data_IF_118643082925
#
_entry.id   IF_118643082925
#
_cell.length_a   1.000
_cell.length_b   1.000
_cell.length_c   1.000
_cell.angle_alpha   90.00
_cell.angle_beta   90.00
_cell.angle_gamma   90.00
#
_symmetry.space_group_name_H-M   'P 1'
#
loop_
_entity.id
_entity.type
_entity.pdbx_description
1 polymer ?
#
# COMPACT_ATOMS: atom_id res chain seq x y z
N UNK A 1 12.18 4.68 -12.77
CA UNK A 1 11.11 5.77 -12.86
C UNK A 1 10.53 5.73 -11.40
N UNK A 2 9.84 6.74 -10.26
CA UNK A 2 9.15 6.67 -9.42
C UNK A 2 7.86 5.42 -9.79
N UNK A 3 7.20 6.17 -10.99
CA UNK A 3 5.79 5.88 -11.67
C UNK A 3 5.95 4.36 -11.78
N UNK A 4 6.94 3.51 -12.27
CA UNK A 4 7.23 2.34 -13.05
C UNK A 4 7.60 1.24 -11.98
N UNK A 5 8.00 1.35 -10.88
CA UNK A 5 8.38 0.56 -10.50
C UNK A 5 7.78 -0.84 -9.91
N UNK A 6 6.35 -0.99 -10.53
CA UNK A 6 5.95 -2.47 -10.32
C UNK A 6 6.28 -3.14 -11.12
N UNK A 7 6.78 -2.80 -12.06
CA UNK A 7 8.00 -3.86 -13.21
C UNK A 7 8.75 -4.66 -12.15
N UNK A 8 9.39 -3.96 -11.12
CA UNK A 8 10.22 -4.81 -10.40
C UNK A 8 9.93 -5.68 -9.76
N UNK A 9 8.84 -6.04 -9.45
CA UNK A 9 8.46 -6.96 -9.02
C UNK A 9 7.71 -8.64 -9.37
N UNK A 10 7.73 -9.77 -8.46
CA UNK A 10 7.13 -10.84 -9.35
C UNK A 10 6.82 -11.25 -8.32
N UNK A 11 5.52 -11.20 -8.16
CA UNK A 11 4.39 -11.81 -6.53
C UNK A 11 4.03 -13.29 -7.37
N UNK A 12 4.46 -14.16 -6.17
CA UNK A 12 3.64 -14.94 -5.62
C UNK A 12 2.14 -15.04 -6.00
N UNK A 13 1.14 -16.02 -6.99
CA UNK A 13 0.16 -16.04 -6.75
C UNK A 13 -0.61 -15.85 -5.65
N UNK A 14 -0.37 -16.31 -5.03
CA UNK A 14 -1.01 -16.30 -3.52
C UNK A 14 -0.93 -15.33 -2.83
N UNK A 15 0.24 -14.41 -3.14
CA UNK A 15 0.20 -12.47 -2.53
C UNK A 15 -0.57 -11.86 -3.01
N UNK A 16 -1.65 -12.10 -4.21
CA UNK A 16 -2.19 -11.55 -4.81
C UNK A 16 -1.53 -10.80 -5.95
N UNK A 17 -2.11 -9.45 -6.52
CA UNK A 17 -2.10 -8.88 -7.85
C UNK A 17 -1.44 -7.12 -7.33
N UNK A 18 -0.40 -6.65 -8.40
CA UNK A 18 -0.64 -5.34 -7.99
C UNK A 18 -0.75 -4.57 -9.49
N UNK A 19 -1.27 -3.87 -9.39
CA UNK A 19 -1.19 -3.13 -10.83
C UNK A 19 -0.93 -1.61 -10.54
N UNK A 20 -0.96 -0.82 -11.71
CA UNK A 20 -0.94 0.75 -11.75
C UNK A 20 -2.43 0.97 -11.62
N UNK A 21 -3.42 2.16 -10.86
CA UNK A 21 -4.29 2.58 -10.90
C UNK A 21 -4.90 2.59 -12.44
N UNK A 22 -4.25 3.36 -13.31
CA UNK A 22 -4.75 3.89 -14.91
C UNK A 22 -4.87 2.46 -15.24
N UNK A 23 -4.06 1.35 -15.46
CA UNK A 23 -4.09 -0.01 -16.04
C UNK A 23 -5.23 -0.51 -15.42
N UNK A 24 -5.55 -0.70 -14.21
CA UNK A 24 -6.42 -0.96 -13.77
C UNK A 24 -7.41 -1.18 -13.99
N UNK A 25 -8.09 0.29 -13.68
CA UNK A 25 -9.23 0.96 -14.48
C UNK A 25 -9.35 1.61 -15.58
N UNK A 26 -8.53 1.48 -16.21
CA UNK A 26 -8.24 1.73 -17.66
C UNK A 26 -8.63 2.97 -18.03
N UNK A 27 -8.03 3.73 -17.36
CA UNK A 27 -8.33 5.23 -17.53
C UNK A 27 -6.89 5.76 -17.92
N UNK A 28 -7.60 7.20 -18.27
CA UNK A 28 -6.26 8.30 -18.33
C UNK A 28 -5.84 9.35 -17.63
N UNK A 29 -7.23 9.31 -16.33
CA UNK A 29 -6.72 10.12 -15.65
C UNK A 29 -5.08 10.25 -14.92
N UNK A 30 -4.72 11.21 -14.51
CA UNK A 30 -3.38 11.59 -13.68
C UNK A 30 -3.51 10.79 -12.41
N UNK A 31 -3.50 9.42 -11.77
CA UNK A 31 -3.54 8.83 -10.26
C UNK A 31 -2.61 8.26 -10.51
N UNK A 32 -1.19 8.91 -9.48
CA UNK A 32 -0.53 7.97 -8.78
C UNK A 32 -0.50 7.12 -7.68
N UNK A 33 -1.47 5.80 -8.69
CA UNK A 33 -1.73 4.83 -7.30
C UNK A 33 -1.69 3.87 -7.70
N UNK A 34 -1.37 2.88 -7.10
CA UNK A 34 -1.56 1.08 -7.30
C UNK A 34 -2.88 0.40 -6.56
N UNK A 35 -3.53 -0.54 -7.31
CA UNK A 35 -4.26 -1.46 -7.25
C UNK A 35 -3.76 -2.96 -6.41
N UNK A 36 -4.32 -3.19 -5.27
CA UNK A 36 -4.22 -4.18 -5.21
C UNK A 36 -4.92 -5.26 -5.03
N UNK A 37 -5.52 -6.40 -5.74
CA UNK A 37 -5.90 -7.42 -5.88
C UNK A 37 -5.91 -8.85 -4.40
N UNK A 38 -6.33 -9.10 -3.98
CA UNK A 38 -6.09 -10.24 -3.56
C UNK A 38 -6.28 -11.34 -3.88
N UNK A 39 -5.84 -12.50 -3.99
CA UNK A 39 -5.71 -13.95 -4.50
C UNK A 39 -7.05 -14.34 -4.46
N UNK A 40 -8.25 -14.54 -4.49
CA UNK A 40 -9.36 -14.55 -4.37
C UNK A 40 -10.02 -13.30 -5.73
N UNK A 41 -9.48 -12.65 -5.48
CA UNK A 41 -10.28 -11.63 -6.55
C UNK A 41 -11.15 -11.01 -6.65
N UNK A 42 -11.54 -11.41 -5.44
CA UNK A 42 -13.29 -10.06 -4.55
C UNK A 42 -13.27 -9.23 -3.78
N UNK A 43 -12.24 -8.62 -3.35
CA UNK A 43 -11.04 -7.56 -3.15
C UNK A 43 -10.10 -6.72 -3.24
N UNK A 44 -10.37 -5.51 -3.72
CA UNK A 44 -9.25 -4.22 -4.11
C UNK A 44 -9.17 -3.60 -3.20
N UNK A 45 -7.80 -3.17 -3.51
CA UNK A 45 -7.33 -1.72 -2.45
C UNK A 45 -6.56 -0.55 -3.12
N UNK A 46 -6.86 0.58 -2.80
CA UNK A 46 -6.43 1.52 -4.40
C UNK A 46 -6.40 2.67 -3.18
N UNK A 47 -5.89 3.87 -4.02
CA UNK A 47 -5.86 5.28 -3.82
C UNK A 47 -6.27 6.22 -4.41
N UNK A 48 -7.10 7.20 -4.59
CA UNK A 48 -7.21 8.51 -5.58
C UNK A 48 -7.38 9.51 -4.40
N UNK A 49 -7.51 10.90 -5.68
CA UNK A 49 -7.64 12.40 -4.63
C UNK A 49 -9.25 12.47 -5.17
N UNK A 50 -9.66 12.27 -3.74
CA UNK A 50 -11.45 12.66 -3.84
C UNK A 50 -11.80 13.83 -3.91
N UNK A 51 -10.44 15.13 -3.60
CA UNK A 51 -11.51 16.55 -3.87
C UNK A 51 -10.67 17.42 -4.78
N UNK A 52 -9.43 16.63 -5.46
CA UNK A 52 -8.31 16.89 -6.43
C UNK A 52 -6.86 17.47 -5.50
N UNK A 53 -7.17 17.30 -4.06
CA UNK A 53 -6.28 17.86 -3.30
C UNK A 53 -5.36 16.58 -2.63
N UNK A 54 -6.55 15.26 -1.88
CA UNK A 54 -5.61 14.57 -1.24
C UNK A 54 -6.27 13.24 -1.55
N UNK A 55 -5.16 12.26 -1.72
CA UNK A 55 -5.52 10.76 -1.90
C UNK A 55 -6.06 10.15 -0.55
N UNK A 56 -6.85 9.41 -0.26
CA UNK A 56 -7.28 8.83 0.14
C UNK A 56 -7.49 7.16 0.05
N UNK A 57 -7.10 6.59 1.03
CA UNK A 57 -7.67 4.72 0.82
C UNK A 57 -8.88 4.28 0.61
N UNK A 58 -9.13 3.27 0.01
CA UNK A 58 -10.48 2.94 -0.47
C UNK A 58 -10.60 1.30 -0.57
N UNK A 59 -11.80 0.59 -0.78
CA UNK A 59 -11.66 -0.62 -0.94
C UNK A 59 -12.85 -0.87 -1.79
N UNK A 60 -13.05 -1.75 -2.45
CA UNK A 60 -14.40 -2.64 -3.05
C UNK A 60 -14.12 -3.35 -3.26
N UNK A 61 -15.26 -4.09 -2.63
CA UNK A 61 -15.86 -5.65 -3.08
C UNK A 61 -16.00 -6.30 -4.14
N UNK A 62 -16.46 -7.70 -5.05
CA UNK A 62 -16.76 -7.97 -5.99
C UNK A 62 -17.91 -8.65 -5.11
N UNK A 63 -19.36 -8.33 -5.96
CA UNK A 63 -20.83 -8.18 -5.46
C UNK A 63 -21.33 -8.98 -7.00
N UNK A 64 -21.83 -10.37 -6.79
CA UNK A 64 -22.43 -10.70 -7.95
C UNK A 64 -21.38 -10.04 -9.11
N UNK A 65 -20.20 -10.74 -9.06
CA UNK A 65 -19.31 -10.61 -10.51
C UNK A 65 -18.76 -9.12 -10.68
N UNK A 66 -19.38 -8.12 -10.59
CA UNK A 66 -19.54 -6.68 -10.53
C UNK A 66 -18.91 -6.21 -8.95
N UNK A 67 -17.74 -5.37 -9.32
CA UNK A 67 -17.45 -4.50 -8.13
C UNK A 67 -18.15 -3.86 -7.53
N UNK A 68 -18.12 -3.81 -5.99
CA UNK A 68 -19.31 -3.00 -5.43
C UNK A 68 -19.22 -1.53 -5.08
N UNK A 69 -19.43 -0.92 -4.59
CA UNK A 69 -19.51 0.45 -4.05
C UNK A 69 -17.97 1.03 -3.50
N UNK A 70 -17.87 1.73 -3.97
CA UNK A 70 -16.30 2.30 -3.46
C UNK A 70 -16.12 2.75 -1.86
N UNK A 71 -15.63 2.18 -1.08
CA UNK A 71 -15.55 2.51 0.33
C UNK A 71 -14.29 3.35 0.76
N UNK A 72 -14.20 4.30 1.28
CA UNK A 72 -13.62 5.14 1.97
C UNK A 72 -12.63 4.27 3.34
N UNK A 73 -11.83 4.18 3.88
CA UNK A 73 -11.18 3.77 4.67
C UNK A 73 -11.28 4.68 5.83
N UNK A 74 -11.74 4.08 7.00
CA UNK A 74 -11.66 5.25 8.28
C UNK A 74 -10.62 5.94 8.48
N UNK A 75 -11.12 7.30 9.66
CA UNK A 75 -10.12 8.43 9.25
C UNK A 75 -9.05 8.08 10.12
N UNK A 76 -9.34 7.03 11.32
CA UNK A 76 -8.23 6.44 11.74
C UNK A 76 -6.79 5.98 10.90
N UNK A 77 -7.34 5.80 9.85
CA UNK A 77 -6.28 5.06 8.71
C UNK A 77 -5.98 6.21 7.89
N UNK A 78 -7.01 6.93 7.09
CA UNK A 78 -6.78 8.13 6.00
C UNK A 78 -6.43 9.35 7.10
N UNK A 79 -5.25 9.60 6.95
CA UNK A 79 -4.79 10.78 7.91
C UNK A 79 -5.76 12.70 7.02
N UNK A 80 -4.81 13.48 7.62
CA UNK A 80 -5.35 14.70 7.15
C UNK A 80 -4.21 15.10 5.28
N UNK A 81 -3.71 14.17 5.27
CA UNK A 81 -2.51 14.58 4.10
C UNK A 81 -2.66 13.21 3.07
N UNK A 82 -1.74 12.84 2.28
CA UNK A 82 -1.43 11.96 1.16
C UNK A 82 -1.63 10.61 1.85
N UNK A 83 -2.45 9.59 1.99
CA UNK A 83 -1.98 8.54 2.05
C UNK A 83 -2.23 7.35 0.43
N UNK A 84 -1.70 6.36 0.66
CA UNK A 84 -1.68 5.69 -1.16
C UNK A 84 -0.68 4.57 -0.81
N UNK A 85 -1.17 3.80 -1.85
CA UNK A 85 0.14 2.71 -2.18
C UNK A 85 -0.31 1.61 -1.05
N UNK A 86 -1.21 0.95 -1.02
CA UNK A 86 -1.25 -0.02 0.09
C UNK A 86 -1.37 -1.72 -0.64
N UNK A 87 -1.48 -2.12 0.47
CA UNK A 87 -0.90 -3.62 0.24
C UNK A 87 -1.06 -4.36 1.50
N UNK A 88 -1.81 -5.88 1.13
CA UNK A 88 -2.69 -6.79 2.27
C UNK A 88 -2.06 -7.80 2.27
N UNK A 89 -1.56 -8.15 3.23
CA UNK A 89 -1.43 -9.32 3.54
C UNK A 89 -2.31 -11.05 3.11
N UNK A 90 -1.84 -12.06 3.48
CA UNK A 90 -2.35 -13.00 2.86
C UNK A 90 -3.28 -13.46 4.54
N UNK A 91 -3.49 -13.00 4.95
CA UNK A 91 -4.15 -12.93 6.12
C UNK A 91 -5.47 -11.92 5.54
N UNK A 92 -5.58 -11.13 4.80
CA UNK A 92 -6.88 -9.98 4.25
C UNK A 92 -7.19 -9.24 5.67
N UNK A 93 -6.07 -9.04 6.71
CA UNK A 93 -6.38 -8.05 7.87
C UNK A 93 -4.80 -7.05 7.82
N UNK A 94 -4.12 -7.72 7.48
CA UNK A 94 -2.55 -6.48 7.85
C UNK A 94 -2.71 -5.62 6.43
N UNK A 95 -2.67 -4.37 6.68
CA UNK A 95 -2.60 -3.35 5.77
C UNK A 95 -1.11 -2.58 6.02
N UNK A 96 -0.30 -2.51 4.82
CA UNK A 96 1.16 -1.59 4.41
C UNK A 96 0.44 -0.49 4.09
N UNK A 97 1.10 0.48 3.99
CA UNK A 97 -0.03 1.70 3.06
C UNK A 97 1.25 2.93 3.32
N UNK A 98 1.86 3.81 2.80
CA UNK A 98 2.36 5.17 3.08
C UNK A 98 1.73 6.42 2.98
N UNK A 99 2.02 7.26 3.68
CA UNK A 99 0.86 8.07 4.48
C UNK A 99 2.40 9.62 4.81
N UNK A 100 1.40 10.73 4.17
CA UNK A 100 2.49 12.14 4.19
C UNK A 100 2.00 12.36 6.35
N UNK A 101 0.92 12.03 6.54
CA UNK A 101 0.19 12.66 7.58
C UNK A 101 0.79 11.28 8.87
N UNK A 102 0.04 11.39 9.70
CA UNK A 102 0.18 10.36 10.68
C UNK A 102 1.73 10.39 11.38
N UNK A 103 2.13 11.43 11.37
CA UNK A 103 3.54 11.91 12.07
C UNK A 103 4.43 11.84 10.92
N UNK A 104 4.69 11.56 9.67
CA UNK A 104 5.52 11.18 9.15
C UNK A 104 6.42 12.11 9.23
N UNK A 105 8.11 12.10 8.80
CA UNK A 105 8.97 12.37 8.99
C UNK A 105 10.06 13.11 7.53
N UNK A 106 9.67 12.40 6.55
CA UNK A 106 10.24 12.80 4.95
C UNK A 106 9.27 12.59 3.34
N UNK A 107 8.16 13.50 3.65
CA UNK A 107 7.05 13.21 3.10
C UNK A 107 6.04 11.78 2.86
N UNK A 108 6.05 10.65 2.45
CA UNK A 108 5.88 9.52 2.40
C UNK A 108 6.56 8.75 3.42
N UNK A 109 5.88 8.13 4.10
CA UNK A 109 6.44 7.32 5.15
C UNK A 109 5.37 5.94 4.93
N UNK A 110 5.96 4.66 5.99
CA UNK A 110 5.88 3.58 5.54
C UNK A 110 4.69 2.96 7.09
N UNK A 111 3.42 2.56 7.11
CA UNK A 111 2.89 2.36 8.11
C UNK A 111 2.07 0.98 7.98
N UNK A 112 1.75 0.54 9.39
CA UNK A 112 0.91 -0.95 9.52
C UNK A 112 -0.14 -0.28 9.99
N UNK A 113 -1.00 -1.21 9.44
CA UNK A 113 -2.35 -1.12 10.64
C UNK A 113 -2.79 -2.69 10.44
N UNK A 114 -3.81 -2.90 11.15
CA UNK A 114 -4.51 -3.92 11.20
C UNK A 114 -5.80 -4.51 11.49
N UNK A 115 -6.73 -4.37 10.24
CA UNK A 115 -8.56 -4.91 10.77
C UNK A 115 -8.83 -5.71 11.93
N UNK A 116 -9.49 -5.25 12.92
CA UNK A 116 -10.23 -6.26 13.77
C UNK A 116 -11.72 -6.67 13.68
N UNK A 117 -11.90 -8.19 12.95
CA UNK A 117 -12.75 -8.30 12.47
C UNK A 117 -14.53 -8.50 13.80
N UNK A 118 -13.60 -8.44 14.84
CA UNK A 118 -14.53 -8.71 16.16
C UNK A 118 -15.22 -7.12 16.41
N UNK A 119 -14.75 -6.03 16.54
CA UNK A 119 -14.80 -4.42 16.28
C UNK A 119 -15.51 -4.10 15.03
N UNK A 120 -15.12 -4.82 13.94
CA UNK A 120 -15.05 -4.02 12.92
C UNK A 120 -14.46 -2.57 12.72
N UNK A 121 -13.14 -2.73 13.18
CA UNK A 121 -12.16 -1.11 13.17
C UNK A 121 -10.66 -1.87 12.69
N UNK A 122 -10.22 -0.65 12.34
CA UNK A 122 -8.87 -1.27 12.48
C UNK A 122 -7.75 -0.44 13.44
N UNK A 123 -6.61 -1.17 13.89
CA UNK A 123 -6.12 -0.50 14.92
C UNK A 123 -5.21 0.96 14.29
N UNK A 124 -5.10 1.48 15.33
CA UNK A 124 -3.94 2.76 14.77
C UNK A 124 -3.13 2.37 14.19
N UNK A 125 -2.58 3.16 13.10
CA UNK A 125 -1.32 2.61 12.41
C UNK A 125 0.02 3.00 13.45
N UNK A 126 0.98 2.16 12.88
CA UNK A 126 2.47 2.55 13.55
C UNK A 126 3.13 2.44 12.04
N UNK A 127 3.82 3.36 12.69
CA UNK A 127 5.64 3.46 11.60
C UNK A 127 6.32 2.23 11.38
N UNK A 128 6.65 1.84 10.37
CA UNK A 128 7.54 0.91 10.69
C UNK A 128 9.10 1.20 10.82
N UNK A 129 9.38 2.81 10.88
CA UNK A 129 10.68 2.92 11.26
C UNK A 129 11.86 2.85 10.50
N UNK A 130 12.98 2.60 11.06
CA UNK A 130 14.21 2.79 10.20
C UNK A 130 15.02 1.08 10.15
N UNK A 131 15.11 0.66 8.93
CA UNK A 131 15.42 1.26 7.89
C UNK A 131 14.66 1.43 6.74
N UNK A 132 13.35 1.11 7.20
CA UNK A 132 12.28 1.26 6.17
C UNK A 132 11.88 3.14 5.60
N UNK A 133 11.37 2.98 7.02
CA UNK A 133 11.57 5.00 6.55
C UNK A 133 12.42 5.97 6.62
N UNK A 134 12.68 6.94 6.33
CA UNK A 134 14.00 7.84 6.17
C UNK A 134 13.17 9.05 5.74
N UNK A 135 14.56 10.43 5.73
CA UNK A 135 14.20 11.30 5.89
C UNK A 135 13.23 12.10 4.17
N UNK A 136 13.21 10.67 3.39
CA UNK A 136 12.89 11.07 1.82
C UNK A 136 11.62 10.52 1.79
N UNK A 137 11.37 10.04 0.40
CA UNK A 137 10.19 9.44 0.00
C UNK A 137 9.81 7.83 0.27
N UNK A 138 9.01 6.98 0.97
CA UNK A 138 9.52 5.74 1.35
C UNK A 138 7.40 5.14 0.36
N UNK A 139 7.68 4.72 -0.37
CA UNK A 139 6.49 4.79 -1.10
C UNK A 139 5.64 3.52 -0.81
N UNK A 140 6.01 1.97 -0.92
CA UNK A 140 5.64 1.47 -0.70
C UNK A 140 6.07 0.14 -0.36
N UNK A 141 5.69 -0.69 0.58
CA UNK A 141 6.07 -2.24 0.80
C UNK A 141 5.08 -3.36 0.68
N UNK A 142 6.19 -4.60 -0.19
CA UNK A 142 5.25 -5.54 -0.49
C UNK A 142 5.96 -6.81 -0.48
N UNK A 143 5.04 -7.87 0.16
CA UNK A 143 5.50 -8.97 0.74
C UNK A 143 5.22 -10.33 -0.22
N UNK A 144 6.18 -10.86 -0.46
CA UNK A 144 6.17 -12.82 -0.91
C UNK A 144 5.84 -13.15 0.25
N UNK A 145 4.69 -13.74 0.62
CA UNK A 145 5.13 -14.53 2.29
C UNK A 145 5.34 -16.26 1.87
N UNK A 146 5.02 -16.54 0.47
CA UNK A 146 5.28 -18.24 0.13
C UNK A 146 6.88 -17.89 -0.44
N UNK A 147 7.50 -16.91 -1.07
CA UNK A 147 9.21 -17.03 -1.36
C UNK A 147 9.67 -16.68 0.29
N UNK A 148 9.08 -15.48 1.08
CA UNK A 148 9.72 -15.64 2.61
C UNK A 148 10.81 -14.45 2.03
N UNK A 149 9.98 -13.13 0.68
CA UNK A 149 10.53 -11.81 0.56
C UNK A 149 9.74 -10.42 0.96
N UNK A 150 10.79 -9.68 0.50
CA UNK A 150 10.17 -8.26 1.04
C UNK A 150 10.46 -7.03 0.44
N UNK A 151 9.87 -6.38 0.00
CA UNK A 151 10.28 -5.44 -1.07
C UNK A 151 9.35 -3.97 -0.56
N UNK A 152 10.39 -3.06 -0.43
CA UNK A 152 10.06 -1.46 0.06
C UNK A 152 10.48 -0.74 -1.56
N UNK A 153 9.56 0.58 -1.86
CA UNK A 153 10.10 1.51 -2.41
C UNK A 153 10.27 2.64 -2.20
N UNK A 154 11.76 3.52 -2.40
CA UNK A 154 11.88 4.29 -1.61
C UNK A 154 12.99 5.73 -2.83
N UNK A 155 12.55 7.07 -3.18
CA UNK A 155 13.46 7.60 -3.95
C UNK A 155 14.59 8.21 -2.95
N UNK A 156 14.99 7.22 -1.82
CA UNK A 156 16.66 8.21 -0.55
C UNK A 156 17.49 7.87 -1.69
N UNK A 157 18.90 8.81 -1.44
CA UNK A 157 19.62 8.45 -2.30
C UNK A 157 19.51 8.90 -4.03
N UNK A 158 18.20 8.94 -4.38
CA UNK A 158 18.02 8.76 -5.71
C UNK A 158 18.09 10.31 -6.12
N UNK A 159 18.25 10.29 -7.69
CA UNK A 159 18.10 11.78 -8.22
C UNK A 159 16.30 12.07 -8.46
N UNK A 160 15.90 13.43 -8.43
CA UNK A 160 14.69 13.66 -8.77
C UNK A 160 13.53 12.84 -9.33
N UNK A 161 12.80 12.55 -9.23
CA UNK A 161 11.69 11.57 -10.24
C UNK A 161 12.07 10.06 -10.76
N UNK A 162 13.03 9.48 -9.46
CA UNK A 162 13.73 8.63 -9.81
C UNK A 162 13.44 7.92 -7.79
N UNK A 163 12.60 6.67 -8.28
CA UNK A 163 12.73 5.36 -7.32
C UNK A 163 13.57 4.09 -7.29
N UNK A 164 14.37 3.88 -6.24
CA UNK A 164 14.29 2.24 -5.84
C UNK A 164 13.81 1.26 -4.99
N UNK A 165 13.91 0.38 -5.88
CA UNK A 165 13.10 -1.01 -4.87
C UNK A 165 14.36 -1.84 -4.36
N UNK A 166 13.93 -2.06 -2.96
CA UNK A 166 15.36 -2.68 -1.96
C UNK A 166 14.21 -3.92 -2.30
N UNK A 167 14.92 -4.99 -1.95
CA UNK A 167 14.56 -6.30 -1.43
C UNK A 167 15.43 -6.81 0.29
N UNK A 168 14.20 -7.24 0.42
CA UNK A 168 14.65 -7.50 2.04
C UNK A 168 14.32 -8.90 2.39
N UNK A 169 14.94 -9.65 3.29
CA UNK A 169 14.31 -11.03 4.08
C UNK A 169 13.73 -10.78 5.21
N UNK A 170 12.50 -10.91 5.21
CA UNK A 170 11.94 -10.39 6.69
C UNK A 170 12.32 -11.91 7.63
N UNK A 171 12.78 -11.08 8.89
CA UNK A 171 13.12 -11.53 9.92
C UNK A 171 11.86 -12.76 10.46
N UNK A 172 11.88 -13.66 11.04
CA UNK A 172 10.57 -13.95 11.15
C UNK A 172 10.68 -14.02 13.31
N UNK A 173 11.88 -13.89 13.64
CA UNK A 173 12.25 -13.83 14.86
C UNK A 173 11.74 -12.26 15.22
N UNK A 174 11.61 -11.45 14.59
CA UNK A 174 10.96 -10.00 14.50
C UNK A 174 9.36 -9.74 14.55
N UNK A 175 8.90 -10.83 13.81
CA UNK A 175 7.65 -10.74 13.32
C UNK A 175 6.64 -11.07 14.80
N UNK A 176 7.37 -11.52 15.87
CA UNK A 176 6.38 -11.84 17.32
C UNK A 176 6.40 -10.30 18.11
N UNK A 177 7.27 -9.36 18.03
CA UNK A 177 7.42 -8.66 19.16
C UNK A 177 6.28 -7.55 19.44
#
# INVERSE_FOLDING_TARGET
DKDDFLSAYILSEESGTLDSYKDFFQTNEPVSSTVYKNQKGDKIYYAHSTDGDRYCLFTQSMLMDEWGDEKQLPMNINSNDDDNYPFVLSDGATIYYSSKGNGSIGGYDLFVTRYNINSDTYLAPEQLGMPFNSPYNDYMMVFDEVKGLGWFVSDRFQPEGKACVYLFIPNPEHKRV
#
